data_IF_995973693322
#
_entry.id   IF_995973693322
#
_cell.length_a   1.000
_cell.length_b   1.000
_cell.length_c   1.000
_cell.angle_alpha   90.00
_cell.angle_beta   90.00
_cell.angle_gamma   90.00
#
_symmetry.space_group_name_H-M   'P 1'
#
loop_
_entity.id
_entity.type
_entity.pdbx_description
1 polymer ?
#
# COMPACT_ATOMS: atom_id res chain seq x y z
N UNK A 1 15.68 18.13 -2.91
CA UNK A 1 15.39 16.57 -3.02
C UNK A 1 14.26 16.64 -2.57
N UNK A 2 13.26 16.97 -2.63
CA UNK A 2 12.20 17.03 -1.41
C UNK A 2 11.18 15.69 -1.92
N UNK A 3 10.79 14.98 -3.04
CA UNK A 3 10.19 14.01 -3.75
C UNK A 3 10.72 12.79 -3.35
N UNK A 4 11.68 12.34 -2.85
CA UNK A 4 12.23 11.33 -2.60
C UNK A 4 11.54 10.63 -1.19
N UNK A 5 11.55 11.70 0.02
CA UNK A 5 11.77 11.05 1.22
C UNK A 5 9.27 11.26 1.29
N UNK A 6 9.01 12.08 0.77
CA UNK A 6 7.36 12.09 0.59
C UNK A 6 7.15 10.71 -0.41
N UNK A 7 8.00 10.50 -1.29
CA UNK A 7 7.40 8.79 -1.90
C UNK A 7 7.28 7.90 -0.94
N UNK A 8 8.55 7.97 -0.40
CA UNK A 8 8.77 6.70 0.66
C UNK A 8 7.83 6.96 1.73
N UNK A 9 7.66 8.07 2.11
CA UNK A 9 6.26 7.82 2.87
C UNK A 9 4.84 7.44 2.47
N UNK A 10 4.47 7.95 1.13
CA UNK A 10 3.19 7.21 0.86
C UNK A 10 3.45 5.92 1.05
N UNK A 11 4.32 5.24 0.46
CA UNK A 11 4.29 3.82 0.20
C UNK A 11 4.24 3.32 1.70
N UNK A 12 5.21 3.32 2.64
CA UNK A 12 4.83 3.03 4.06
C UNK A 12 3.35 3.45 4.79
N UNK A 13 2.71 4.40 4.67
CA UNK A 13 1.49 4.75 4.62
C UNK A 13 0.55 3.71 4.40
N UNK A 14 0.41 3.49 2.79
CA UNK A 14 -0.18 2.45 1.76
C UNK A 14 -0.02 1.37 2.62
N UNK A 15 1.51 0.75 2.78
CA UNK A 15 1.68 -0.65 3.21
C UNK A 15 0.96 -0.83 4.60
N UNK A 16 1.31 0.16 5.42
CA UNK A 16 0.64 -0.05 7.08
C UNK A 16 -0.66 -0.12 6.90
N UNK A 17 -1.15 0.49 6.11
CA UNK A 17 -3.13 0.39 5.97
C UNK A 17 -3.48 -1.14 5.54
N UNK A 18 -2.50 -1.75 4.60
CA UNK A 18 -2.80 -2.82 3.86
C UNK A 18 -2.50 -4.00 4.78
N UNK A 19 -1.42 -3.72 5.85
CA UNK A 19 -0.75 -4.68 6.80
C UNK A 19 -2.11 -4.74 7.78
N UNK A 20 -2.22 -3.44 8.29
CA UNK A 20 -3.21 -2.57 9.50
C UNK A 20 -4.62 -4.00 8.85
N UNK A 21 -5.26 -3.79 7.81
CA UNK A 21 -6.52 -4.51 7.00
C UNK A 21 -5.91 -6.18 7.38
N UNK A 22 -5.28 -6.52 7.01
CA UNK A 22 -5.12 -8.08 6.48
C UNK A 22 -4.96 -8.69 7.94
N UNK A 23 -3.94 -7.66 9.06
CA UNK A 23 -3.94 -8.42 10.34
C UNK A 23 -5.50 -8.18 11.18
N UNK A 24 -6.32 -6.94 11.20
CA UNK A 24 -7.91 -7.36 11.43
C UNK A 24 -8.65 -8.34 10.48
N UNK A 25 -8.61 -8.96 9.57
CA UNK A 25 -8.77 -9.89 8.51
C UNK A 25 -8.38 -10.69 8.91
N UNK A 26 -7.33 -11.66 9.46
CA UNK A 26 -6.75 -12.85 9.77
C UNK A 26 -7.15 -13.01 11.34
N UNK A 27 -7.08 -12.11 12.14
CA UNK A 27 -7.03 -12.44 13.41
C UNK A 27 -8.89 -12.58 13.90
N UNK A 28 -9.78 -11.90 12.68
CA UNK A 28 -11.55 -12.13 12.73
C UNK A 28 -11.80 -10.84 13.51
N UNK A 29 -10.92 -9.59 13.92
CA UNK A 29 -11.36 -8.74 14.69
C UNK A 29 -11.96 -7.94 14.30
N UNK A 30 -13.58 -7.84 14.60
CA UNK A 30 -14.53 -7.07 13.73
C UNK A 30 -15.34 -5.81 14.47
N UNK A 31 -14.82 -4.95 14.59
CA UNK A 31 -15.02 -3.58 15.26
C UNK A 31 -15.82 -3.16 14.19
N UNK A 32 -17.25 -2.88 14.51
CA UNK A 32 -18.48 -2.44 13.44
C UNK A 32 -18.06 -1.30 12.92
N UNK A 33 -17.73 0.28 13.67
CA UNK A 33 -17.52 1.40 13.31
C UNK A 33 -16.17 1.53 12.48
N UNK A 34 -15.01 0.42 12.59
CA UNK A 34 -13.90 0.74 12.01
C UNK A 34 -13.92 0.01 10.60
N UNK A 35 -15.02 -1.36 10.69
CA UNK A 35 -15.17 -1.78 9.24
C UNK A 35 -15.91 -1.59 8.14
N UNK A 36 -16.88 -0.47 8.64
CA UNK A 36 -17.48 0.56 7.68
C UNK A 36 -16.09 1.34 6.60
N UNK A 37 -15.65 1.97 7.80
CA UNK A 37 -14.24 3.48 7.48
C UNK A 37 -12.92 1.85 6.51
N UNK A 38 -13.04 0.70 6.89
CA UNK A 38 -12.12 0.17 5.95
C UNK A 38 -12.43 -0.12 4.89
N UNK A 39 -14.09 -1.19 4.85
CA UNK A 39 -14.40 -1.26 3.55
C UNK A 39 -14.90 0.48 2.48
N UNK A 40 -14.76 1.34 3.06
CA UNK A 40 -14.94 2.76 2.35
C UNK A 40 -13.68 3.17 1.84
N UNK A 41 -12.24 3.01 2.77
CA UNK A 41 -11.08 3.63 2.02
C UNK A 41 -10.43 2.30 1.41
N UNK A 42 -10.95 1.39 1.78
CA UNK A 42 -10.42 -0.08 0.95
C UNK A 42 -9.86 0.36 -0.64
N UNK A 43 -11.02 1.16 -1.43
CA UNK A 43 -11.07 0.89 -2.86
C UNK A 43 -10.12 1.95 -3.13
N UNK A 44 -10.30 3.42 -2.34
CA UNK A 44 -9.65 4.59 -2.66
C UNK A 44 -8.09 4.66 -2.20
N UNK A 45 -7.29 3.47 -1.59
CA UNK A 45 -6.06 3.07 -1.00
C UNK A 45 -5.77 2.20 -2.01
N UNK A 46 -6.53 1.03 -2.81
CA UNK A 46 -5.88 1.01 -3.76
C UNK A 46 -6.01 0.87 -4.95
N UNK A 47 -6.54 2.04 -5.52
CA UNK A 47 -6.59 2.69 -6.37
C UNK A 47 -5.21 3.89 -6.00
N UNK A 48 -4.73 4.25 -4.89
CA UNK A 48 -3.52 5.28 -4.92
C UNK A 48 -2.65 4.41 -4.87
N UNK A 49 -2.38 2.76 -4.45
CA UNK A 49 -1.29 2.00 -4.85
C UNK A 49 -1.30 1.97 -6.06
N UNK A 50 -2.00 1.64 -6.86
CA UNK A 50 -1.71 1.47 -8.09
C UNK A 50 -1.01 2.53 -8.82
N UNK A 51 -1.71 4.25 -8.58
CA UNK A 51 -0.99 5.11 -9.07
C UNK A 51 0.58 5.61 -8.48
N UNK A 52 0.46 5.30 -7.41
CA UNK A 52 2.18 5.64 -6.37
C UNK A 52 2.79 3.99 -7.44
N UNK A 53 2.69 3.06 -7.61
CA UNK A 53 3.50 2.33 -8.31
C UNK A 53 3.79 2.36 -9.75
N UNK A 54 2.86 2.97 -10.28
CA UNK A 54 3.19 3.18 -11.70
C UNK A 54 4.07 4.36 -11.67
N UNK A 55 3.77 5.89 -10.76
CA UNK A 55 4.79 6.82 -11.03
C UNK A 55 5.91 6.38 -10.35
N UNK A 56 5.96 5.72 -9.38
CA UNK A 56 7.36 4.81 -9.09
C UNK A 56 8.16 4.30 -10.05
N UNK A 57 7.42 3.15 -11.22
CA UNK A 57 8.02 2.65 -11.94
C UNK A 57 8.56 3.73 -12.78
N UNK A 58 7.85 4.32 -13.38
CA UNK A 58 8.15 5.54 -14.11
C UNK A 58 9.84 5.80 -13.47
N UNK A 59 10.02 7.03 -12.91
CA UNK A 59 10.53 7.06 -12.01
C UNK A 59 12.14 6.82 -11.57
N UNK A 60 11.67 5.23 -11.39
CA UNK A 60 13.04 3.80 -10.78
C UNK A 60 13.53 4.00 -12.57
N UNK A 61 12.95 4.10 -13.83
CA UNK A 61 13.45 3.80 -15.03
C UNK A 61 13.99 5.34 -15.39
N UNK A 62 13.52 6.36 -15.09
CA UNK A 62 14.52 7.71 -15.32
C UNK A 62 15.75 7.66 -14.50
N UNK A 63 15.79 7.56 -13.28
CA UNK A 63 16.80 8.07 -12.33
C UNK A 63 17.67 6.55 -11.08
N UNK A 64 17.06 6.02 -11.68
CA UNK A 64 17.32 4.62 -11.05
C UNK A 64 17.87 4.27 -9.39
N UNK A 65 16.81 5.32 -8.72
CA UNK A 65 16.85 5.70 -7.52
C UNK A 65 16.55 4.26 -6.51
N UNK A 66 17.31 3.78 -5.32
CA UNK A 66 17.40 2.90 -4.83
C UNK A 66 16.20 2.49 -3.66
N UNK A 67 16.27 3.57 -3.08
CA UNK A 67 14.54 3.65 -2.44
C UNK A 67 13.43 4.43 -3.23
N UNK A 68 13.33 4.69 -4.20
CA UNK A 68 12.55 4.20 -5.39
C UNK A 68 11.96 3.07 -5.40
N UNK A 69 13.11 2.00 -5.70
CA UNK A 69 12.93 0.72 -5.96
C UNK A 69 12.17 -0.18 -3.91
N UNK A 70 12.94 0.24 -3.12
CA UNK A 70 12.39 -0.05 -1.75
C UNK A 70 10.93 0.29 -1.87
N UNK A 71 10.25 1.30 -2.13
CA UNK A 71 9.18 1.61 -2.42
C UNK A 71 8.01 0.84 -2.77
N UNK A 72 8.54 0.64 -4.70
CA UNK A 72 7.99 -0.53 -5.40
C UNK A 72 7.70 -2.18 -5.03
N UNK A 73 8.94 -2.43 -4.14
CA UNK A 73 8.68 -3.44 -3.52
C UNK A 73 7.95 -3.13 -2.32
N UNK A 74 8.45 -2.48 -1.47
CA UNK A 74 7.12 -2.78 -0.42
C UNK A 74 5.68 -2.72 -1.18
N UNK A 75 5.15 -2.03 -1.78
CA UNK A 75 3.82 -1.89 -2.39
C UNK A 75 3.18 -2.93 -2.96
N UNK A 76 4.05 -3.27 -3.92
CA UNK A 76 3.75 -4.81 -4.23
C UNK A 76 4.09 -6.27 -3.12
N UNK A 77 4.50 -6.02 -2.21
CA UNK A 77 4.30 -7.16 -0.93
C UNK A 77 3.01 -6.91 -0.55
N UNK A 78 2.30 -5.82 -0.15
CA UNK A 78 1.18 -5.44 0.64
C UNK A 78 0.12 -5.46 -0.50
N UNK A 79 0.37 -5.61 -1.62
CA UNK A 79 -0.52 -5.94 -2.62
C UNK A 79 -0.77 -7.77 -2.90
N UNK A 80 0.19 -8.56 -2.65
CA UNK A 80 0.53 -9.98 -2.78
C UNK A 80 -0.53 -10.77 -1.82
N UNK A 81 0.06 -9.45 -0.04
CA UNK A 81 -0.76 -9.57 0.78
C UNK A 81 -2.13 -9.56 1.02
N UNK A 82 -2.61 -8.28 0.73
CA UNK A 82 -3.86 -7.82 -0.05
C UNK A 82 -4.74 -8.81 -0.81
N UNK A 83 -4.25 -9.32 -1.56
CA UNK A 83 -5.07 -10.11 -2.87
C UNK A 83 -5.09 -11.67 -1.92
N UNK A 84 -3.85 -11.98 -1.14
CA UNK A 84 -3.87 -13.47 -0.62
C UNK A 84 -5.42 -13.18 0.32
N UNK A 85 -5.31 -12.20 1.17
CA UNK A 85 -6.67 -11.98 1.84
C UNK A 85 -8.08 -12.18 1.40
N UNK A 86 -8.10 -11.86 0.20
CA UNK A 86 -9.64 -12.17 -0.90
C UNK A 86 -9.78 -13.58 -0.87
N UNK A 87 -8.64 -14.53 -1.41
CA UNK A 87 -9.20 -15.90 -1.39
C UNK A 87 -9.08 -16.73 -0.40
N UNK A 88 -8.63 -16.67 0.86
CA UNK A 88 -8.52 -17.24 2.16
C UNK A 88 -10.15 -16.96 2.76
#
# INVERSE_FOLDING_TARGET
>A
MPFKHKYLLICLFIAGFLLLTFFFHYFGIRFPGLQFVQELLLIPVLLAQVIVLIAGIFRYRKFREREVLAGILMLAVGAVLSLGSFFH
#
